data_IF_261144282998
#
_entry.id   IF_261144282998
#
_cell.length_a   1.000
_cell.length_b   1.000
_cell.length_c   1.000
_cell.angle_alpha   90.00
_cell.angle_beta   90.00
_cell.angle_gamma   90.00
#
_symmetry.space_group_name_H-M   'P 1'
#
loop_
_entity.id
_entity.type
_entity.pdbx_description
1 polymer ?
#
# COMPACT_ATOMS: atom_id res chain seq x y z
N UNK A 1 -63.31 75.13 14.95
CA UNK A 1 -63.69 73.85 14.41
C UNK A 1 -62.59 73.51 13.13
N UNK A 2 -61.38 72.56 13.94
CA UNK A 2 -60.54 72.36 12.84
C UNK A 2 -60.45 70.90 11.74
N UNK A 3 -60.74 71.24 10.84
CA UNK A 3 -60.39 69.93 9.67
C UNK A 3 -59.11 70.15 9.44
N UNK A 4 -58.18 68.77 9.59
CA UNK A 4 -56.66 68.75 9.11
C UNK A 4 -56.79 67.89 7.99
N UNK A 5 -56.39 68.09 6.83
CA UNK A 5 -56.28 66.99 5.67
C UNK A 5 -55.38 66.25 5.99
N UNK A 6 -56.01 65.12 4.98
CA UNK A 6 -54.90 63.84 5.42
C UNK A 6 -53.98 63.76 4.48
N UNK A 7 -52.93 63.67 5.08
CA UNK A 7 -51.71 63.03 4.29
C UNK A 7 -51.64 61.62 3.87
N UNK A 8 -52.19 61.02 2.35
CA UNK A 8 -51.65 59.52 1.83
C UNK A 8 -50.19 59.31 1.82
N UNK A 9 -49.44 58.65 2.86
CA UNK A 9 -48.43 58.16 3.08
C UNK A 9 -48.45 57.01 1.73
N UNK A 10 -47.41 57.50 0.76
CA UNK A 10 -47.29 55.81 0.17
C UNK A 10 -46.34 55.15 0.65
N UNK A 11 -46.74 53.95 0.87
CA UNK A 11 -45.97 52.73 1.23
C UNK A 11 -44.66 52.19 0.20
N UNK A 12 -43.68 52.56 0.55
CA UNK A 12 -42.52 52.54 -0.14
C UNK A 12 -42.39 50.77 -0.02
N UNK A 13 -42.27 49.35 -0.24
CA UNK A 13 -41.73 48.56 0.35
C UNK A 13 -40.37 48.11 -0.41
N UNK A 14 -39.10 48.41 0.68
CA UNK A 14 -37.71 47.87 0.37
C UNK A 14 -37.80 46.27 -0.05
N UNK A 15 -38.01 45.89 -0.83
CA UNK A 15 -37.81 44.03 -0.91
C UNK A 15 -36.16 44.25 -1.21
N UNK A 16 -35.71 43.42 0.08
CA UNK A 16 -34.11 43.50 0.18
C UNK A 16 -34.10 42.05 -0.29
N UNK A 17 -33.79 41.24 -0.88
CA UNK A 17 -33.45 40.29 -1.78
C UNK A 17 -31.89 40.01 -0.88
N UNK A 18 -32.30 38.74 -0.12
CA UNK A 18 -31.42 38.03 0.55
C UNK A 18 -31.21 37.44 -0.29
N UNK A 19 -29.59 37.27 -1.32
CA UNK A 19 -29.06 36.43 -1.87
C UNK A 19 -28.31 35.41 -1.12
N UNK A 20 -29.17 34.54 -1.16
CA UNK A 20 -28.43 33.03 0.19
C UNK A 20 -27.26 33.03 -0.75
N UNK A 21 -25.77 33.32 -0.59
CA UNK A 21 -24.94 32.42 -1.22
C UNK A 21 -24.84 31.26 -0.53
N UNK A 22 -24.97 30.08 -1.39
CA UNK A 22 -25.12 28.72 -1.87
C UNK A 22 -23.70 28.84 -1.82
N UNK A 23 -23.35 28.55 -0.86
CA UNK A 23 -21.34 27.93 -0.88
C UNK A 23 -21.45 26.67 -1.46
N UNK A 24 -21.19 26.37 -2.50
CA UNK A 24 -20.78 25.07 -3.15
C UNK A 24 -19.56 24.44 -2.76
N UNK A 25 -19.43 24.09 -1.22
CA UNK A 25 -18.48 23.94 -0.83
C UNK A 25 -18.23 22.38 -1.83
N UNK A 26 -16.90 22.71 -2.09
CA UNK A 26 -16.38 21.39 -3.20
C UNK A 26 -16.70 20.12 -1.83
N UNK A 27 -17.27 19.42 -2.35
CA UNK A 27 -16.72 18.13 -2.17
C UNK A 27 -15.72 17.36 -2.32
N UNK A 28 -14.60 17.75 -1.41
CA UNK A 28 -13.67 17.03 -1.53
C UNK A 28 -13.93 15.50 -1.08
N UNK A 29 -13.75 14.57 -2.37
CA UNK A 29 -13.47 12.94 -2.01
C UNK A 29 -12.58 13.20 -0.99
N UNK A 30 -13.01 12.25 -0.06
CA UNK A 30 -12.01 12.20 1.28
C UNK A 30 -11.42 11.01 0.93
N UNK A 31 -9.81 10.67 0.57
CA UNK A 31 -8.73 9.47 0.09
C UNK A 31 -8.93 8.93 1.76
N UNK A 32 -10.43 7.83 1.52
CA UNK A 32 -10.34 6.92 2.70
C UNK A 32 -9.84 5.40 1.89
N UNK A 33 -9.12 4.96 3.22
CA UNK A 33 -8.03 4.01 2.69
C UNK A 33 -9.20 2.38 2.82
N UNK A 34 -10.10 1.82 2.70
CA UNK A 34 -11.16 1.02 1.85
C UNK A 34 -10.63 -0.47 1.83
N UNK A 35 -11.44 -1.02 2.90
CA UNK A 35 -10.97 -3.14 2.34
C UNK A 35 -12.21 -3.19 1.08
N UNK A 36 -11.09 -3.48 -0.07
CA UNK A 36 -11.73 -4.40 -1.24
C UNK A 36 -12.32 -5.24 -1.74
N UNK A 37 -11.27 -6.36 -0.94
CA UNK A 37 -11.22 -8.04 -1.29
C UNK A 37 -10.88 -8.20 0.22
N UNK A 38 -11.70 -9.28 0.73
CA UNK A 38 -11.39 -9.94 1.88
C UNK A 38 -11.54 -11.12 1.22
N UNK A 39 -10.42 -12.76 1.90
CA UNK A 39 -10.62 -13.95 1.81
C UNK A 39 -10.25 -14.49 3.01
N UNK A 40 -10.82 -15.58 3.68
CA UNK A 40 -10.15 -16.21 5.12
C UNK A 40 -10.45 -14.57 6.04
N UNK A 41 -9.57 -14.96 6.79
CA UNK A 41 -9.53 -14.03 8.19
C UNK A 41 -9.22 -13.25 8.46
N UNK A 42 -9.38 -12.03 8.86
CA UNK A 42 -8.36 -11.05 8.98
C UNK A 42 -8.99 -10.05 9.93
N UNK A 43 -8.47 -9.23 11.08
CA UNK A 43 -9.10 -8.63 12.03
C UNK A 43 -8.13 -7.61 12.34
N UNK A 44 -8.95 -6.71 12.83
CA UNK A 44 -8.05 -5.06 13.15
C UNK A 44 -8.43 -4.73 14.22
N UNK A 45 -7.21 -3.82 15.16
CA UNK A 45 -7.37 -3.49 16.24
C UNK A 45 -7.15 -1.85 16.21
N UNK A 46 -8.28 -1.13 16.07
CA UNK A 46 -8.34 -0.02 16.05
C UNK A 46 -7.53 1.10 16.63
N UNK A 47 -6.81 2.08 16.58
CA UNK A 47 -5.68 2.62 16.94
C UNK A 47 -4.60 2.15 17.53
N UNK A 48 -4.28 0.97 17.45
CA UNK A 48 -3.15 0.22 17.80
C UNK A 48 -3.83 -0.37 18.97
N UNK A 49 -4.70 -0.12 19.79
CA UNK A 49 -5.18 -0.34 21.13
C UNK A 49 -6.68 -1.06 21.36
N UNK A 50 -6.87 -1.71 22.59
CA UNK A 50 -7.83 -2.45 22.68
C UNK A 50 -8.01 -3.67 22.36
N UNK A 51 -9.03 -4.71 21.92
CA UNK A 51 -9.59 -5.57 21.53
C UNK A 51 -9.20 -5.87 20.09
N UNK A 52 -8.76 -6.93 19.21
CA UNK A 52 -9.28 -7.06 17.90
C UNK A 52 -10.54 -7.68 17.66
N UNK A 53 -10.48 -6.97 16.44
CA UNK A 53 -12.25 -7.29 15.75
C UNK A 53 -12.30 -7.53 14.62
N UNK A 54 -13.07 -8.96 13.75
CA UNK A 54 -13.34 -9.07 12.96
C UNK A 54 -13.07 -8.06 11.69
N UNK A 55 -12.48 -8.09 10.69
CA UNK A 55 -12.22 -6.69 9.65
C UNK A 55 -13.35 -7.60 8.27
N UNK A 56 -13.93 -6.11 7.79
CA UNK A 56 -14.70 -6.77 7.13
C UNK A 56 -14.85 -6.20 5.40
N UNK A 57 -15.26 -6.24 4.50
CA UNK A 57 -15.44 -5.95 3.50
C UNK A 57 -16.04 -4.64 3.49
N UNK A 58 -15.43 -3.81 2.69
CA UNK A 58 -15.59 -2.37 2.91
C UNK A 58 -15.42 -1.57 4.38
N UNK A 59 -14.79 -2.05 4.92
CA UNK A 59 -14.32 -1.49 6.53
C UNK A 59 -13.46 -0.33 5.91
N UNK A 60 -13.28 0.59 6.73
CA UNK A 60 -12.45 1.70 6.86
C UNK A 60 -11.01 1.28 7.46
N UNK A 61 -10.08 1.85 7.03
CA UNK A 61 -8.95 1.40 7.92
C UNK A 61 -8.28 3.11 7.71
N UNK A 62 -8.32 3.40 9.18
CA UNK A 62 -7.42 4.84 10.13
C UNK A 62 -6.08 4.52 9.92
N UNK A 63 -5.37 5.70 10.18
CA UNK A 63 -4.08 5.61 11.02
C UNK A 63 -4.26 5.36 12.33
N UNK A 64 -2.63 4.64 12.91
CA UNK A 64 -2.78 3.79 13.79
C UNK A 64 -3.10 2.42 13.68
N UNK A 65 -4.06 1.71 13.26
CA UNK A 65 -4.64 0.29 12.73
C UNK A 65 -4.04 -0.36 12.85
N UNK A 66 -3.87 -1.57 13.43
CA UNK A 66 -3.36 -2.67 13.21
C UNK A 66 -4.11 -3.95 12.53
N UNK A 67 -3.41 -4.49 11.70
CA UNK A 67 -4.28 -5.33 10.95
C UNK A 67 -3.76 -6.46 10.53
N UNK A 68 -4.02 -7.56 11.00
CA UNK A 68 -3.65 -8.99 10.68
C UNK A 68 -4.42 -9.96 9.94
N UNK A 69 -3.80 -10.79 8.97
CA UNK A 69 -4.73 -11.67 8.47
C UNK A 69 -3.86 -13.22 8.75
N UNK A 70 -5.06 -14.35 8.62
CA UNK A 70 -4.48 -15.63 9.55
C UNK A 70 -4.19 -16.36 7.99
N UNK A 71 -3.69 -17.79 8.46
CA UNK A 71 -3.64 -18.71 7.45
C UNK A 71 -4.84 -18.54 5.95
N UNK A 72 -4.14 -18.68 5.07
CA UNK A 72 -4.88 -19.07 3.84
C UNK A 72 -5.79 -17.71 3.43
N UNK A 73 -5.29 -16.74 4.18
CA UNK A 73 -6.07 -15.17 3.93
C UNK A 73 -5.54 -13.89 2.93
N UNK A 74 -6.21 -13.20 2.81
CA UNK A 74 -5.69 -12.12 1.61
C UNK A 74 -6.98 -11.19 1.81
N UNK A 75 -6.12 -9.82 1.97
CA UNK A 75 -6.43 -8.97 2.31
C UNK A 75 -6.01 -7.66 0.99
N UNK A 76 -7.00 -6.80 0.59
CA UNK A 76 -7.08 -5.47 -0.63
C UNK A 76 -7.39 -4.57 0.03
N UNK A 77 -6.07 -3.30 0.07
CA UNK A 77 -6.99 -2.40 0.57
C UNK A 77 -6.42 -0.93 -0.74
N UNK A 78 -7.54 -0.15 -1.01
CA UNK A 78 -7.59 0.57 -1.77
C UNK A 78 -7.02 2.05 -0.69
N UNK A 79 -6.66 2.81 -1.20
CA UNK A 79 -6.09 4.35 -0.52
C UNK A 79 -5.70 5.19 -2.00
N UNK A 80 -6.57 6.32 -2.07
CA UNK A 80 -5.88 7.17 -3.03
C UNK A 80 -5.25 6.84 -4.27
N UNK A 81 -5.91 5.84 -4.77
CA UNK A 81 -5.44 5.40 -6.58
C UNK A 81 -3.95 3.80 -5.62
N UNK A 82 -3.51 3.73 -4.54
CA UNK A 82 -2.52 3.04 -4.23
C UNK A 82 -3.42 0.97 -3.35
N UNK A 83 -3.20 0.86 -4.49
CA UNK A 83 -3.59 -0.63 -3.97
C UNK A 83 -2.86 -1.88 -3.09
N UNK A 84 -3.42 -2.20 -2.47
CA UNK A 84 -2.22 -2.36 -0.99
C UNK A 84 -2.94 -4.39 -0.59
N UNK A 85 -1.88 -4.83 -0.99
CA UNK A 85 -2.49 -6.20 -0.68
C UNK A 85 -1.74 -6.95 0.33
N UNK A 86 -2.28 -7.26 1.47
CA UNK A 86 -1.56 -8.07 2.23
C UNK A 86 -1.85 -10.11 2.07
N UNK A 87 -1.17 -10.39 2.37
CA UNK A 87 -0.83 -11.87 2.27
C UNK A 87 -1.70 -12.74 3.72
N UNK A 88 -0.67 -13.91 3.95
CA UNK A 88 -1.39 -14.54 4.99
C UNK A 88 -0.53 -14.19 5.73
N UNK A 89 -0.77 -14.54 6.91
CA UNK A 89 -0.09 -14.45 8.88
C UNK A 89 0.51 -13.58 8.58
N UNK A 90 -0.11 -12.48 8.30
CA UNK A 90 0.91 -10.81 7.70
C UNK A 90 -0.15 -9.78 9.21
N UNK A 91 0.74 -8.92 9.89
CA UNK A 91 0.38 -8.06 10.44
C UNK A 91 1.56 -6.79 10.28
N UNK A 92 0.37 -5.74 10.05
CA UNK A 92 0.80 -4.49 9.62
C UNK A 92 0.26 -3.59 10.35
N UNK A 93 1.16 -2.09 10.40
CA UNK A 93 0.61 -1.38 11.14
C UNK A 93 0.19 0.02 10.32
N UNK A 94 -0.94 0.59 10.45
CA UNK A 94 -1.18 1.74 9.02
C UNK A 94 -0.45 2.85 9.75
N UNK A 95 0.65 4.07 9.29
CA UNK A 95 0.68 5.25 9.76
C UNK A 95 0.86 6.21 8.90
N UNK A 96 0.52 7.58 9.52
CA UNK A 96 0.87 8.80 8.84
C UNK A 96 0.06 8.53 7.63
N UNK A 97 -1.31 7.88 7.84
CA UNK A 97 -2.23 8.14 6.97
C UNK A 97 -3.02 9.50 6.77
N UNK A 98 -3.58 10.00 5.66
CA UNK A 98 -3.57 11.33 5.18
C UNK A 98 -2.92 12.42 5.96
N UNK A 99 -1.40 12.62 6.16
CA UNK A 99 -0.57 13.42 6.72
C UNK A 99 0.31 14.10 6.01
N UNK A 100 0.47 15.14 5.17
CA UNK A 100 1.03 15.35 4.15
C UNK A 100 2.50 15.61 4.02
N UNK A 101 2.57 15.74 5.47
CA UNK A 101 3.87 15.95 5.46
C UNK A 101 4.96 15.00 5.56
N UNK A 102 4.33 14.31 5.81
CA UNK A 102 5.34 12.54 5.97
C UNK A 102 4.67 11.46 5.22
N UNK A 103 5.08 10.62 4.64
CA UNK A 103 5.45 9.51 4.13
C UNK A 103 4.19 8.49 4.71
N UNK A 104 3.14 7.82 4.28
CA UNK A 104 2.18 6.81 4.31
C UNK A 104 3.24 6.01 4.45
N UNK A 105 2.95 5.53 6.00
CA UNK A 105 3.90 4.28 6.73
C UNK A 105 3.05 3.04 6.97
N UNK A 106 3.26 2.11 6.05
CA UNK A 106 3.09 0.59 6.23
C UNK A 106 4.28 -0.39 7.02
N UNK A 107 3.87 -0.30 8.68
CA UNK A 107 4.94 -0.90 9.22
C UNK A 107 4.60 -2.22 9.22
N UNK A 108 5.03 -3.35 8.40
CA UNK A 108 5.12 -4.70 8.22
C UNK A 108 5.96 -5.76 9.27
N UNK A 109 5.04 -6.04 10.49
CA UNK A 109 5.89 -7.04 11.33
C UNK A 109 6.49 -8.21 10.94
N UNK A 110 5.19 -8.76 10.75
CA UNK A 110 5.96 -10.47 9.94
C UNK A 110 4.41 -10.18 8.62
N UNK A 111 4.98 -11.14 7.41
CA UNK A 111 4.23 -11.65 6.27
C UNK A 111 4.87 -11.00 5.79
N UNK A 112 3.83 -10.39 4.22
CA UNK A 112 3.64 -10.15 3.13
C UNK A 112 2.96 -8.71 2.70
N UNK A 113 3.46 -8.05 2.04
CA UNK A 113 2.71 -6.89 1.14
C UNK A 113 3.01 -6.80 -0.09
N UNK A 114 2.31 -6.42 -1.00
CA UNK A 114 2.17 -6.15 -1.97
C UNK A 114 1.77 -4.48 -2.58
N UNK A 115 2.50 -3.66 -3.18
CA UNK A 115 1.93 -2.23 -3.24
C UNK A 115 1.74 -2.09 -4.91
N UNK A 116 0.67 -1.56 -5.34
CA UNK A 116 0.88 -0.66 -6.58
C UNK A 116 0.65 0.59 -6.53
N UNK A 117 1.00 1.32 -6.65
CA UNK A 117 1.08 2.77 -6.64
C UNK A 117 0.64 3.59 -8.10
N UNK A 118 -0.79 3.24 -8.38
CA UNK A 118 -0.52 3.90 -9.85
C UNK A 118 -1.34 5.47 -9.94
N UNK A 119 -1.03 6.43 -8.35
CA UNK A 119 -1.08 7.48 -8.62
C UNK A 119 -0.37 8.11 -7.37
N UNK A 120 0.84 8.32 -7.58
CA UNK A 120 2.17 8.95 -6.86
C UNK A 120 1.44 9.51 -5.53
N UNK A 121 1.73 9.52 -4.22
CA UNK A 121 1.37 10.02 -2.85
C UNK A 121 2.34 11.76 -2.85
N UNK A 122 1.89 12.27 -2.51
CA UNK A 122 2.50 13.70 -2.82
C UNK A 122 3.46 13.66 -1.43
N UNK A 123 3.58 12.96 -0.44
CA UNK A 123 3.89 12.55 0.73
C UNK A 123 4.73 11.32 0.41
N UNK A 124 4.57 10.56 -0.70
CA UNK A 124 5.46 9.11 -0.87
C UNK A 124 4.71 8.49 0.13
N UNK A 125 5.11 6.95 -0.06
CA UNK A 125 5.03 6.09 0.49
C UNK A 125 6.03 4.86 1.03
N UNK A 126 5.83 4.57 2.20
CA UNK A 126 6.91 3.80 2.72
C UNK A 126 6.39 2.30 3.58
N UNK A 127 7.28 1.34 3.32
CA UNK A 127 7.17 -0.14 3.65
C UNK A 127 8.45 -0.17 5.10
N UNK A 128 7.97 -0.19 6.22
CA UNK A 128 8.90 0.07 7.37
C UNK A 128 8.84 -1.84 7.58
N UNK A 129 9.94 -2.65 7.83
CA UNK A 129 9.91 -4.11 8.28
C UNK A 129 10.79 -3.27 9.55
N UNK A 130 10.91 -4.56 10.19
CA UNK A 130 12.47 -4.61 11.50
C UNK A 130 13.47 -4.51 10.84
N UNK A 131 14.27 -5.15 9.45
CA UNK A 131 15.14 -5.13 9.31
C UNK A 131 15.91 -3.70 7.93
N UNK A 132 14.74 -3.24 7.43
CA UNK A 132 14.61 -2.71 6.16
C UNK A 132 13.21 -1.45 6.15
N UNK A 133 14.05 -0.47 5.24
CA UNK A 133 12.63 0.77 4.97
C UNK A 133 12.76 0.49 3.21
N UNK A 134 11.30 0.20 2.51
CA UNK A 134 11.26 0.60 1.28
C UNK A 134 10.64 1.83 1.17
N UNK A 135 11.00 2.88 0.71
CA UNK A 135 10.37 3.87 0.02
C UNK A 135 10.10 4.20 -1.49
N UNK A 136 9.07 4.74 -1.92
CA UNK A 136 8.53 4.94 -3.04
C UNK A 136 7.89 6.26 -3.23
N UNK A 137 7.86 6.66 -4.93
CA UNK A 137 6.67 8.13 -5.58
C UNK A 137 5.72 6.88 -6.71
N UNK A 138 6.27 6.07 -6.72
CA UNK A 138 5.40 5.00 -8.05
C UNK A 138 5.84 4.11 -8.47
N UNK A 139 5.56 3.06 -7.84
CA UNK A 139 5.93 1.70 -8.53
C UNK A 139 4.78 0.71 -8.30
N UNK A 140 5.54 -0.67 -8.50
CA UNK A 140 4.83 -2.08 -8.21
C UNK A 140 5.94 -2.82 -7.49
N UNK A 141 5.91 -3.24 -6.57
CA UNK A 141 6.46 -3.88 -5.51
C UNK A 141 5.94 -4.74 -4.73
N UNK A 142 6.63 -5.70 -4.03
CA UNK A 142 6.57 -6.23 -2.47
C UNK A 142 7.52 -6.42 -1.27
N UNK A 143 7.03 -6.08 0.24
CA UNK A 143 7.99 -6.45 0.97
C UNK A 143 7.78 -7.36 1.24
N UNK A 144 8.61 -8.63 1.53
CA UNK A 144 7.87 -9.70 3.01
C UNK A 144 9.10 -9.82 4.46
N UNK A 145 8.72 -10.20 5.58
CA UNK A 145 9.46 -9.78 6.33
C UNK A 145 9.19 -11.32 7.26
N UNK A 146 10.23 -12.03 7.60
CA UNK A 146 10.02 -13.43 8.73
C UNK A 146 11.38 -13.16 9.27
N UNK A 147 11.50 -14.36 10.04
CA UNK A 147 12.91 -14.63 11.25
C UNK A 147 14.28 -14.42 10.45
N UNK A 148 14.12 -14.56 8.86
CA UNK A 148 15.59 -14.41 8.36
C UNK A 148 15.81 -13.10 7.53
N UNK A 149 14.90 -11.73 8.21
CA UNK A 149 15.03 -10.83 7.88
C UNK A 149 14.01 -10.29 6.86
N UNK A 150 14.36 -9.34 5.56
CA UNK A 150 13.36 -8.52 4.98
C UNK A 150 13.88 -8.52 3.31
N UNK A 151 13.16 -8.89 2.51
CA UNK A 151 12.94 -8.95 1.27
C UNK A 151 12.20 -7.82 0.71
N UNK A 152 13.02 -6.77 -0.32
CA UNK A 152 11.75 -6.24 -1.72
C UNK A 152 12.37 -5.96 -2.59
N UNK A 153 11.15 -6.54 -3.61
CA UNK A 153 11.10 -7.04 -4.97
C UNK A 153 10.51 -6.49 -5.48
N UNK A 154 10.75 -6.02 -6.60
CA UNK A 154 10.58 -4.45 -7.70
C UNK A 154 10.43 -4.86 -9.03
N UNK A 155 9.10 -4.62 -9.27
CA UNK A 155 8.21 -5.65 -10.55
C UNK A 155 8.06 -4.30 -11.39
N UNK A 156 7.68 -2.63 -11.15
CA UNK A 156 7.96 -1.72 -12.00
C UNK A 156 8.78 -0.70 -11.04
N UNK A 157 9.35 -0.04 -11.99
CA UNK A 157 9.85 1.27 -11.32
C UNK A 157 10.96 1.04 -10.74
N UNK A 158 11.30 1.66 -9.58
CA UNK A 158 12.70 1.76 -8.90
C UNK A 158 11.41 2.01 -7.43
N UNK A 159 12.74 1.32 -6.55
CA UNK A 159 12.26 1.41 -5.10
C UNK A 159 13.70 1.79 -4.65
N UNK A 160 13.51 3.27 -3.32
CA UNK A 160 14.43 3.11 -2.72
C UNK A 160 14.51 2.36 -1.26
N UNK A 161 15.74 1.48 -1.32
CA UNK A 161 15.59 0.65 -0.30
C UNK A 161 16.92 0.80 0.94
N UNK A 162 17.02 0.55 2.35
CA UNK A 162 17.85 0.79 3.20
C UNK A 162 17.67 -0.16 4.38
N UNK A 163 19.07 -1.04 5.24
CA UNK A 163 18.83 -0.84 6.78
C UNK A 163 17.80 -0.03 7.43
N UNK A 164 17.79 -0.81 8.22
CA UNK A 164 17.22 0.11 9.40
C UNK A 164 17.78 1.59 10.09
N UNK A 165 18.95 0.86 10.35
CA UNK A 165 19.82 1.51 10.98
C UNK A 165 20.93 2.31 9.82
N UNK A 166 20.89 1.59 9.01
CA UNK A 166 21.85 2.98 7.59
C UNK A 166 21.10 4.12 7.36
N UNK A 167 22.19 5.03 6.93
CA UNK A 167 21.51 6.48 6.51
C UNK A 167 21.17 6.32 4.98
N UNK A 168 22.23 5.43 4.13
CA UNK A 168 22.02 5.92 2.72
C UNK A 168 20.88 4.87 2.07
N UNK A 169 20.23 5.63 1.07
CA UNK A 169 19.16 4.82 0.77
C UNK A 169 20.10 3.56 -0.88
N UNK A 170 19.89 2.78 -1.47
CA UNK A 170 19.84 1.69 -2.43
C UNK A 170 18.68 1.88 -3.35
N UNK A 171 19.08 2.27 -4.89
CA UNK A 171 17.37 2.32 -5.67
C UNK A 171 17.80 0.65 -5.89
N UNK A 172 16.80 0.24 -6.11
CA UNK A 172 16.40 -1.04 -6.71
C UNK A 172 15.41 -1.08 -7.76
N UNK A 173 15.70 -1.57 -8.60
CA UNK A 173 15.46 -1.08 -10.15
C UNK A 173 14.19 -2.71 -10.50
N UNK A 174 13.44 -2.66 -11.00
CA UNK A 174 12.58 -3.42 -11.80
C UNK A 174 13.61 -4.76 -12.46
N UNK A 175 12.74 -6.06 -11.79
CA UNK A 175 13.37 -7.08 -12.34
C UNK A 175 14.86 -7.46 -10.95
N UNK A 176 14.95 -6.55 -10.33
CA UNK A 176 15.96 -7.23 -9.09
C UNK A 176 15.26 -6.67 -7.82
N UNK A 177 16.09 -7.37 -6.74
CA UNK A 177 15.88 -7.66 -5.40
C UNK A 177 16.47 -7.12 -4.24
N UNK A 178 16.35 -6.81 -2.88
CA UNK A 178 16.97 -6.61 -1.94
C UNK A 178 16.92 -7.27 -0.99
N UNK A 179 17.49 -8.24 -0.54
CA UNK A 179 17.41 -9.30 0.89
C UNK A 179 18.30 -8.62 1.88
N UNK A 180 17.68 -7.85 3.25
CA UNK A 180 18.39 -7.98 4.50
C UNK A 180 18.08 -8.94 5.21
N UNK A 181 19.50 -9.27 5.70
CA UNK A 181 19.66 -9.93 7.30
C UNK A 181 19.04 -9.22 8.35
N UNK A 182 18.78 -10.39 9.05
CA UNK A 182 18.35 -10.10 10.57
C UNK A 182 18.97 -8.99 11.27
N UNK A 183 20.23 -8.96 10.78
CA UNK A 183 21.33 -8.24 11.34
C UNK A 183 21.39 -6.88 10.24
N UNK A 184 20.24 -6.75 9.34
CA UNK A 184 20.37 -5.56 8.44
C UNK A 184 21.44 -5.70 7.04
N UNK A 185 22.25 -6.93 7.08
CA UNK A 185 23.41 -6.75 6.17
C UNK A 185 22.54 -7.22 4.64
N UNK A 186 22.67 -6.92 3.87
CA UNK A 186 22.62 -7.22 2.52
C UNK A 186 23.04 -8.62 1.86
N UNK A 187 21.97 -9.18 2.23
CA UNK A 187 22.79 -11.13 1.31
C UNK A 187 22.94 -11.09 -0.25
N UNK A 188 21.77 -10.54 -0.51
CA UNK A 188 21.92 -10.42 -2.51
C UNK A 188 20.69 -9.16 -2.63
N UNK A 189 20.96 -8.49 -3.67
CA UNK A 189 20.63 -7.65 -5.03
C UNK A 189 20.22 -8.19 -5.98
N UNK A 190 20.32 -9.63 -6.13
CA UNK A 190 20.10 -10.18 -7.71
C UNK A 190 18.71 -11.36 -7.20
N UNK A 191 17.54 -11.59 -7.67
CA UNK A 191 16.74 -12.34 -7.24
C UNK A 191 17.30 -13.87 -8.11
N UNK A 192 18.08 -13.61 -9.30
CA UNK A 192 18.49 -14.94 -9.99
C UNK A 192 19.23 -15.68 -9.21
N UNK A 193 20.50 -14.73 -8.71
CA UNK A 193 21.56 -15.35 -7.91
C UNK A 193 20.64 -16.71 -7.14
N UNK A 194 19.39 -16.46 -6.35
CA UNK A 194 19.09 -17.55 -5.87
C UNK A 194 18.41 -18.91 -6.73
N UNK A 195 18.83 -18.69 -8.04
CA UNK A 195 18.05 -19.41 -8.76
C UNK A 195 19.20 -20.23 -9.83
N UNK A 196 20.35 -19.63 -9.73
CA UNK A 196 21.17 -19.91 -10.93
C UNK A 196 21.15 -21.74 -10.53
N UNK A 197 21.04 -22.29 -11.73
CA UNK A 197 21.36 -23.87 -11.93
C UNK A 197 19.73 -24.35 -11.82
N UNK A 198 19.04 -23.57 -11.86
CA UNK A 198 17.80 -24.52 -12.17
C UNK A 198 17.14 -24.21 -13.52
N UNK A 199 16.50 -25.32 -13.95
CA UNK A 199 15.53 -25.49 -15.08
C UNK A 199 14.14 -24.98 -14.98
N UNK A 200 13.72 -23.58 -15.09
CA UNK A 200 12.58 -22.99 -15.16
C UNK A 200 11.27 -24.10 -16.22
N UNK A 201 11.00 -24.99 -15.73
CA UNK A 201 9.93 -25.59 -16.22
C UNK A 201 8.65 -25.97 -15.19
N UNK A 202 7.84 -26.67 -15.54
CA UNK A 202 6.09 -26.68 -14.61
C UNK A 202 6.17 -27.37 -13.12
N UNK A 203 7.48 -27.79 -13.04
CA UNK A 203 7.80 -28.57 -12.03
C UNK A 203 9.05 -27.69 -11.08
N UNK A 204 9.33 -26.42 -11.78
CA UNK A 204 10.23 -24.82 -11.00
C UNK A 204 9.53 -24.57 -10.02
N UNK A 205 7.99 -24.52 -10.68
CA UNK A 205 6.50 -23.59 -10.29
C UNK A 205 6.11 -24.22 -8.24
N UNK A 206 6.11 -25.55 -8.50
CA UNK A 206 6.14 -26.24 -7.46
C UNK A 206 6.97 -25.82 -6.31
N UNK A 207 8.63 -25.65 -6.74
CA UNK A 207 10.06 -25.41 -5.94
C UNK A 207 9.66 -24.12 -5.31
N UNK A 208 9.08 -23.14 -6.16
CA UNK A 208 8.75 -22.07 -6.18
C UNK A 208 8.08 -21.86 -4.95
N UNK A 209 6.81 -22.19 -5.41
CA UNK A 209 5.70 -22.75 -3.89
C UNK A 209 6.32 -23.14 -2.91
N UNK A 210 6.42 -24.15 -2.74
CA UNK A 210 7.55 -24.99 -1.66
C UNK A 210 8.35 -23.95 -1.01
N UNK A 211 8.86 -23.04 -1.37
CA UNK A 211 10.07 -21.80 -0.82
C UNK A 211 9.20 -20.89 -0.01
N UNK A 212 9.33 -20.78 0.90
CA UNK A 212 8.24 -19.61 2.21
C UNK A 212 8.71 -18.38 1.65
N UNK A 213 10.00 -18.59 1.05
CA UNK A 213 10.44 -16.43 0.65
C UNK A 213 9.98 -16.19 -0.84
N UNK A 214 9.63 -17.18 -1.84
CA UNK A 214 8.99 -17.06 -2.65
C UNK A 214 7.42 -17.33 -2.96
N UNK A 215 6.56 -18.17 -2.08
CA UNK A 215 5.45 -17.33 -1.52
C UNK A 215 4.81 -16.21 -1.85
N UNK A 216 5.27 -14.96 -1.74
CA UNK A 216 4.90 -13.64 -1.91
C UNK A 216 5.32 -13.23 -3.07
N UNK A 217 6.86 -13.60 -3.30
CA UNK A 217 6.39 -13.54 -5.10
C UNK A 217 5.96 -13.85 -6.00
N UNK A 218 5.12 -15.16 -6.11
CA UNK A 218 4.26 -15.33 -7.10
C UNK A 218 2.98 -14.52 -7.39
N UNK A 219 2.55 -13.53 -6.02
CA UNK A 219 1.77 -12.66 -6.10
C UNK A 219 1.73 -11.24 -7.34
N UNK A 220 3.67 -11.18 -7.53
CA UNK A 220 3.55 -10.17 -8.10
C UNK A 220 4.56 -11.19 -9.75
N UNK A 221 4.71 -11.83 -9.71
CA UNK A 221 5.53 -12.62 -11.09
C UNK A 221 4.77 -13.87 -10.96
N UNK A 222 4.35 -14.54 -12.25
CA UNK A 222 4.67 -15.73 -12.75
C UNK A 222 5.68 -15.73 -12.77
N UNK A 223 6.02 -17.44 -12.73
CA UNK A 223 7.56 -17.79 -12.95
C UNK A 223 8.01 -18.27 -14.25
N UNK A 224 6.81 -18.28 -14.77
CA UNK A 224 6.72 -18.47 -16.58
C UNK A 224 7.17 -17.05 -17.14
N UNK A 225 7.35 -15.99 -16.71
CA UNK A 225 7.78 -14.30 -17.14
C UNK A 225 9.48 -14.06 -16.51
N UNK A 226 9.66 -15.20 -15.93
CA UNK A 226 11.14 -15.26 -15.70
C UNK A 226 12.15 -16.48 -16.02
N UNK A 227 11.73 -16.83 -17.14
CA UNK A 227 12.35 -17.83 -18.20
C UNK A 227 13.88 -16.72 -18.33
N UNK A 228 14.65 -17.40 -17.84
CA UNK A 228 16.01 -17.21 -18.00
C UNK A 228 16.85 -18.61 -18.27
N UNK A 229 15.87 -19.20 -19.55
CA UNK A 229 16.73 -19.76 -20.95
C UNK A 229 17.09 -18.54 -21.45
N UNK A 230 18.41 -18.49 -20.64
CA UNK A 230 19.73 -17.62 -21.90
C UNK A 230 19.81 -18.07 -23.47
N UNK A 231 18.81 -18.35 -24.11
CA UNK A 231 18.47 -19.68 -25.17
C UNK A 231 18.58 -18.38 -25.93
N UNK A 232 19.25 -18.58 -26.93
CA UNK A 232 19.52 -17.56 -28.29
C UNK A 232 18.66 -18.72 -29.57
N UNK A 233 17.40 -18.76 -29.26
CA UNK A 233 16.48 -19.15 -30.15
C UNK A 233 15.19 -19.18 -30.07
N UNK A 234 14.55 -18.21 -31.35
CA UNK A 234 13.01 -18.24 -31.38
C UNK A 234 11.97 -18.78 -31.44
N UNK A 235 12.56 -20.70 -31.33
CA UNK A 235 11.51 -21.53 -31.89
C UNK A 235 10.91 -22.50 -30.69
N UNK A 236 11.80 -22.52 -29.33
CA UNK A 236 10.86 -23.22 -28.92
C UNK A 236 9.69 -22.80 -27.45
N UNK A 237 8.73 -23.06 -28.33
CA UNK A 237 7.00 -23.33 -27.58
C UNK A 237 7.02 -22.50 -26.85
#
# INVERSE_FOLDING_TARGET
MISTRFLRSRMGAAAILTMVFFSAGMLHAEDRAVVTHLVGLARVQKGGQGSWEPLKLRSIISGKDRIQTGPQSRLIVLYAGTEIRLGEKTEVTVSNLKQKDKPVQLKLKEGFTWVNVKKPLESGLEIVSPTAVASVRGTKFSVSHDHNGSATCVCEGTVATKAVDAEKFTDVKKGFSNDFSEEGEVKTNDFRDLFRGLKVDQKFQEIIDADAKMQGCTMCHRMTDLATDNSPDPDDY
#
